data_IF_498799141047
#
_entry.id   IF_498799141047
#
_cell.length_a   1.000
_cell.length_b   1.000
_cell.length_c   1.000
_cell.angle_alpha   90.00
_cell.angle_beta   90.00
_cell.angle_gamma   90.00
#
_symmetry.space_group_name_H-M   'P 1'
#
loop_
_entity.id
_entity.type
_entity.pdbx_description
1 polymer ?
#
# COMPACT_ATOMS: atom_id res chain seq x y z
N UNK A 1 -20.22 5.18 11.80
CA UNK A 1 -20.19 3.21 10.87
C UNK A 1 -18.47 3.26 11.30
N UNK A 2 -18.10 1.91 11.31
CA UNK A 2 -16.51 1.28 11.71
C UNK A 2 -15.93 1.61 10.38
N UNK A 3 -14.54 2.38 10.75
CA UNK A 3 -13.91 2.56 9.68
C UNK A 3 -12.83 1.13 9.25
N UNK A 4 -13.44 -0.07 9.19
CA UNK A 4 -13.06 -1.03 8.42
C UNK A 4 -12.14 -1.19 6.97
N UNK A 5 -11.08 -1.85 6.50
CA UNK A 5 -10.81 -1.96 5.25
C UNK A 5 -12.20 -2.37 4.17
N UNK A 6 -12.44 -3.77 4.60
CA UNK A 6 -13.41 -4.34 3.87
C UNK A 6 -14.30 -3.93 3.43
N UNK A 7 -14.70 -2.95 4.63
CA UNK A 7 -16.32 -2.11 4.33
C UNK A 7 -16.01 -1.24 2.93
N UNK A 8 -15.24 -0.88 2.99
CA UNK A 8 -14.68 0.00 1.63
C UNK A 8 -15.41 -0.51 0.11
N UNK A 9 -15.60 -1.83 0.39
CA UNK A 9 -15.75 -2.46 -1.34
C UNK A 9 -17.60 -2.68 -0.65
N UNK A 10 -18.08 -2.90 0.67
CA UNK A 10 -18.97 -3.35 1.15
C UNK A 10 -20.07 -2.05 1.31
N UNK A 11 -19.71 -0.98 1.43
CA UNK A 11 -20.29 0.60 1.61
C UNK A 11 -20.42 0.50 -0.11
N UNK A 12 -19.58 0.72 -1.22
CA UNK A 12 -19.74 0.28 -2.26
C UNK A 12 -20.54 -0.24 -2.98
N UNK A 13 -20.26 -1.17 -2.82
CA UNK A 13 -21.59 -2.83 -3.38
C UNK A 13 -23.37 -2.35 -3.07
N UNK A 14 -23.38 -1.40 -1.59
CA UNK A 14 -24.53 -1.36 -1.62
C UNK A 14 -25.13 0.22 -2.19
N UNK A 15 -24.18 1.22 -2.49
CA UNK A 15 -24.79 2.27 -3.00
C UNK A 15 -24.49 1.88 -4.72
N UNK A 16 -23.66 1.02 -5.47
CA UNK A 16 -23.80 0.83 -5.98
C UNK A 16 -23.00 -0.08 -7.02
N UNK A 17 -23.50 -1.09 -6.50
CA UNK A 17 -23.62 -2.78 -6.80
C UNK A 17 -23.43 -2.73 -8.48
N UNK A 18 -23.76 -2.21 -9.78
CA UNK A 18 -23.58 -2.62 -10.64
C UNK A 18 -22.74 -2.26 -11.24
N UNK A 19 -21.76 -1.25 -10.56
CA UNK A 19 -20.59 -0.12 -11.26
C UNK A 19 -19.19 -0.88 -11.41
N UNK A 20 -18.49 -1.38 -12.21
CA UNK A 20 -16.87 -2.26 -12.51
C UNK A 20 -16.21 -1.65 -11.16
N UNK A 21 -15.87 -2.63 -10.43
CA UNK A 21 -15.29 -2.31 -9.13
C UNK A 21 -13.42 -2.62 -9.44
N UNK A 22 -13.31 -4.07 -10.57
CA UNK A 22 -12.40 -4.56 -10.36
C UNK A 22 -12.16 -5.07 -12.29
N UNK A 23 -11.16 -4.61 -13.01
CA UNK A 23 -11.00 -5.09 -14.12
C UNK A 23 -8.76 -5.53 -14.34
N UNK A 24 -9.07 -6.67 -14.89
CA UNK A 24 -8.11 -7.45 -15.07
C UNK A 24 -8.01 -8.06 -15.99
N UNK A 25 -7.23 -7.82 -17.29
CA UNK A 25 -7.02 -8.75 -18.60
C UNK A 25 -8.33 -8.27 -19.15
N UNK A 26 -8.97 -7.77 -19.16
CA UNK A 26 -10.38 -7.34 -19.75
C UNK A 26 -11.67 -7.90 -18.82
N UNK A 27 -11.35 -8.87 -18.12
CA UNK A 27 -12.37 -9.83 -17.17
C UNK A 27 -12.71 -8.63 -16.18
N UNK A 28 -13.69 -8.30 -15.74
CA UNK A 28 -14.37 -7.53 -14.86
C UNK A 28 -14.95 -7.74 -13.75
N UNK A 29 -15.29 -7.35 -12.99
CA UNK A 29 -16.01 -7.68 -11.47
C UNK A 29 -16.60 -6.61 -11.12
N UNK A 30 -18.11 -6.41 -10.83
CA UNK A 30 -18.74 -5.19 -10.39
C UNK A 30 -18.63 -5.24 -8.70
N UNK A 31 -18.95 -4.06 -8.40
CA UNK A 31 -19.27 -4.20 -6.84
C UNK A 31 -20.06 -4.72 -6.08
N UNK A 32 -20.63 -5.49 -6.66
CA UNK A 32 -21.99 -6.69 -5.67
C UNK A 32 -21.16 -7.87 -6.15
N UNK A 33 -20.54 -8.45 -6.73
CA UNK A 33 -19.56 -9.32 -7.26
C UNK A 33 -18.51 -10.15 -6.63
N UNK A 34 -17.91 -8.41 -6.23
CA UNK A 34 -16.63 -8.39 -5.33
C UNK A 34 -16.70 -8.48 -4.13
N UNK A 35 -17.84 -7.83 -3.61
CA UNK A 35 -18.38 -8.13 -1.88
C UNK A 35 -18.77 -9.51 -2.06
N UNK A 36 -19.54 -9.81 -2.44
CA UNK A 36 -20.19 -11.35 -2.37
C UNK A 36 -19.20 -12.31 -2.73
N UNK A 37 -17.97 -12.52 -2.62
CA UNK A 37 -16.74 -12.79 -3.55
C UNK A 37 -15.60 -12.89 -1.83
N UNK A 38 -15.51 -11.57 -1.50
CA UNK A 38 -15.02 -11.55 0.00
C UNK A 38 -15.55 -11.56 1.19
N UNK A 39 -17.28 -11.91 1.10
CA UNK A 39 -18.04 -12.27 2.40
C UNK A 39 -17.47 -13.60 2.36
N UNK A 40 -17.51 -14.21 1.15
CA UNK A 40 -17.49 -15.82 0.93
C UNK A 40 -16.25 -16.23 1.50
N UNK A 41 -15.10 -15.66 0.68
CA UNK A 41 -13.58 -15.97 1.12
C UNK A 41 -13.65 -15.99 2.88
N UNK A 42 -13.63 -14.68 3.56
CA UNK A 42 -13.83 -14.49 4.89
C UNK A 42 -14.88 -15.89 6.07
N UNK A 43 -15.62 -15.87 5.34
CA UNK A 43 -16.76 -16.80 6.11
C UNK A 43 -16.18 -18.31 6.02
N UNK A 44 -15.23 -18.68 4.66
CA UNK A 44 -14.72 -19.91 4.98
C UNK A 44 -13.40 -19.51 5.37
N UNK A 45 -12.84 -18.43 5.52
CA UNK A 45 -11.12 -18.26 6.10
C UNK A 45 -11.61 -18.93 8.09
N UNK A 46 -12.88 -18.04 8.21
CA UNK A 46 -13.28 -18.13 9.71
C UNK A 46 -13.57 -19.56 10.22
N UNK A 47 -14.21 -20.15 9.00
CA UNK A 47 -14.67 -22.19 9.23
C UNK A 47 -12.93 -23.09 9.49
N UNK A 48 -11.92 -22.42 8.45
CA UNK A 48 -10.80 -22.87 8.05
C UNK A 48 -9.69 -22.70 9.55
N UNK A 49 -10.65 -21.81 10.36
CA UNK A 49 -9.90 -21.63 11.91
C UNK A 49 -8.91 -20.55 11.71
N UNK A 50 -9.15 -19.64 10.66
CA UNK A 50 -8.58 -18.34 10.73
C UNK A 50 -8.89 -17.63 11.91
N UNK A 51 -8.15 -17.11 13.04
CA UNK A 51 -8.54 -15.69 14.07
C UNK A 51 -8.17 -14.65 13.98
N UNK A 52 -9.29 -13.80 14.89
CA UNK A 52 -8.59 -12.60 15.13
C UNK A 52 -7.24 -12.25 14.83
N UNK A 53 -6.60 -11.03 14.61
CA UNK A 53 -5.30 -11.32 14.41
C UNK A 53 -4.27 -12.08 14.01
N UNK A 54 -4.84 -12.86 13.10
CA UNK A 54 -4.20 -14.19 12.77
C UNK A 54 -3.66 -13.47 11.70
N UNK A 55 -2.13 -14.13 10.46
CA UNK A 55 -1.91 -13.71 9.36
C UNK A 55 -2.03 -14.78 8.26
N UNK A 56 -2.50 -14.05 6.88
CA UNK A 56 -3.05 -14.62 6.11
C UNK A 56 -2.03 -13.83 4.87
N UNK A 57 -0.73 -14.69 4.82
CA UNK A 57 0.13 -13.86 3.68
C UNK A 57 -0.75 -14.21 1.68
N UNK A 58 -0.63 -13.36 1.05
CA UNK A 58 -0.31 -13.34 -0.56
C UNK A 58 0.40 -13.44 -1.12
N UNK A 59 1.31 -14.69 -1.73
CA UNK A 59 2.49 -14.39 -2.71
C UNK A 59 1.17 -14.60 -4.33
N UNK A 60 1.07 -13.31 -4.46
CA UNK A 60 0.64 -13.44 -6.09
C UNK A 60 1.09 -12.18 -6.69
N UNK A 61 0.83 -12.33 -7.95
CA UNK A 61 0.73 -10.85 -9.17
C UNK A 61 -0.79 -10.50 -8.65
N UNK A 62 -0.69 -9.26 -9.04
CA UNK A 62 -2.38 -8.48 -9.48
C UNK A 62 -3.17 -8.90 -9.80
N UNK A 63 -4.25 -9.71 -9.23
CA UNK A 63 -5.04 -10.43 -10.23
C UNK A 63 -6.25 -10.01 -8.80
N UNK A 64 -7.76 -10.60 -9.42
CA UNK A 64 -8.76 -10.93 -9.00
C UNK A 64 -8.42 -11.27 -7.42
N UNK A 65 -8.27 -12.53 -7.37
CA UNK A 65 -7.98 -13.45 -6.17
C UNK A 65 -7.11 -12.85 -5.14
N UNK A 66 -5.93 -12.16 -5.58
CA UNK A 66 -5.11 -11.19 -4.91
C UNK A 66 -5.90 -10.12 -3.62
N UNK A 67 -7.16 -9.52 -4.43
CA UNK A 67 -7.32 -8.12 -4.28
C UNK A 67 -8.75 -9.06 -3.43
N UNK A 68 -9.52 -10.16 -3.71
CA UNK A 68 -10.65 -11.02 -2.57
C UNK A 68 -9.62 -11.40 -1.19
N UNK A 69 -8.55 -12.11 -1.77
CA UNK A 69 -8.08 -12.58 -0.31
C UNK A 69 -7.56 -11.59 0.70
N UNK A 70 -6.94 -10.63 0.39
CA UNK A 70 -6.66 -9.35 1.32
C UNK A 70 -7.48 -9.09 1.88
N UNK A 71 -8.73 -8.64 1.36
CA UNK A 71 -9.89 -7.71 1.38
C UNK A 71 -10.79 -8.94 2.22
N UNK A 72 -10.93 -10.26 2.10
CA UNK A 72 -11.23 -11.23 3.16
C UNK A 72 -10.51 -11.47 4.26
N UNK A 73 -9.38 -11.66 3.94
CA UNK A 73 -8.71 -11.67 5.60
C UNK A 73 -8.82 -10.87 6.65
N UNK A 74 -9.17 -9.27 5.76
CA UNK A 74 -9.20 -8.27 6.57
C UNK A 74 -10.86 -8.40 6.86
N UNK A 75 -11.97 -9.03 6.74
CA UNK A 75 -13.26 -9.55 6.58
C UNK A 75 -13.30 -10.46 7.80
N UNK A 76 -12.58 -11.26 7.59
CA UNK A 76 -12.64 -12.29 8.67
C UNK A 76 -11.90 -11.84 10.07
N UNK A 77 -11.10 -10.49 10.32
CA UNK A 77 -10.59 -10.71 11.09
C UNK A 77 -9.05 -10.93 11.13
N UNK A 78 -8.36 -11.31 10.40
CA UNK A 78 -7.32 -11.53 10.19
C UNK A 78 -6.53 -10.67 9.92
N UNK A 79 -5.35 -10.40 9.70
CA UNK A 79 -4.03 -9.41 9.20
C UNK A 79 -3.33 -9.68 7.93
N UNK A 80 -3.86 -9.03 6.62
CA UNK A 80 -3.44 -9.98 5.23
C UNK A 80 -1.80 -9.58 5.24
N UNK A 81 -0.72 -10.10 4.64
CA UNK A 81 0.62 -9.62 4.76
C UNK A 81 0.73 -9.67 3.22
N UNK A 82 0.78 -8.94 2.38
CA UNK A 82 0.65 -9.11 0.53
C UNK A 82 2.31 -9.20 0.40
N UNK A 83 2.67 -9.88 0.02
CA UNK A 83 4.46 -10.80 -0.15
C UNK A 83 4.30 -10.15 -1.66
N UNK A 84 5.71 -9.32 -1.91
CA UNK A 84 5.63 -9.11 -3.04
C UNK A 84 6.38 -9.99 -3.87
N UNK A 85 5.25 -10.67 -4.93
CA UNK A 85 5.95 -11.54 -6.20
C UNK A 85 7.72 -11.94 -6.65
N UNK A 86 8.38 -10.77 -6.56
CA UNK A 86 9.92 -10.63 -7.15
C UNK A 86 10.71 -11.21 -5.95
N UNK A 87 10.03 -11.53 -4.96
CA UNK A 87 10.75 -11.79 -3.42
C UNK A 87 11.41 -13.40 -3.93
N UNK A 88 12.62 -13.42 -3.96
CA UNK A 88 13.47 -14.85 -3.68
C UNK A 88 12.74 -15.95 -2.14
N UNK A 89 12.29 -17.27 -3.03
CA UNK A 89 12.24 -18.32 -1.36
C UNK A 89 12.37 -17.73 -0.01
N UNK A 90 13.49 -17.55 -0.22
CA UNK A 90 14.16 -17.28 1.32
C UNK A 90 13.69 -16.22 2.06
N UNK A 91 13.31 -15.20 1.06
CA UNK A 91 12.75 -13.67 1.78
C UNK A 91 11.47 -13.87 1.78
N UNK A 92 10.59 -14.80 1.13
CA UNK A 92 9.39 -15.00 1.15
C UNK A 92 9.26 -15.79 2.48
N UNK A 93 9.81 -17.13 2.81
CA UNK A 93 10.41 -17.59 4.05
C UNK A 93 10.29 -16.68 5.28
N UNK A 94 11.27 -15.97 5.33
CA UNK A 94 11.34 -15.12 6.30
C UNK A 94 10.55 -14.22 7.14
N UNK A 95 9.72 -13.79 5.86
CA UNK A 95 8.28 -13.12 5.74
C UNK A 95 7.21 -13.89 6.38
N UNK A 96 7.08 -14.94 5.83
CA UNK A 96 5.97 -16.33 6.54
C UNK A 96 6.77 -16.29 8.09
N UNK A 97 7.92 -16.46 8.30
CA UNK A 97 7.92 -16.70 9.52
C UNK A 97 7.88 -15.65 10.75
N UNK A 98 8.77 -14.73 10.26
CA UNK A 98 8.48 -13.80 10.95
C UNK A 98 7.48 -13.29 12.18
N UNK A 99 6.16 -12.86 10.93
CA UNK A 99 4.74 -12.74 11.27
C UNK A 99 4.33 -13.48 11.43
N UNK A 100 4.83 -14.68 11.63
CA UNK A 100 3.66 -16.41 12.17
C UNK A 100 2.32 -16.39 11.06
N UNK A 101 2.66 -16.61 9.87
CA UNK A 101 1.55 -16.73 8.99
C UNK A 101 0.89 -18.13 8.86
N UNK A 102 -0.59 -18.22 9.31
CA UNK A 102 -0.79 -19.19 9.07
C UNK A 102 -1.46 -19.49 7.99
N UNK A 103 -1.69 -18.74 7.07
CA UNK A 103 -2.65 -19.41 5.86
C UNK A 103 -1.62 -18.14 4.36
N UNK A 104 -1.09 -19.13 3.65
CA UNK A 104 -0.82 -18.55 2.26
C UNK A 104 -1.95 -18.62 0.98
N UNK A 105 -2.09 -17.60 0.54
CA UNK A 105 -2.48 -17.38 -0.66
C UNK A 105 -1.62 -17.62 -1.92
N UNK A 106 -1.90 -18.64 -2.53
CA UNK A 106 -0.51 -18.22 -3.69
C UNK A 106 -0.96 -18.98 -5.03
N UNK A 107 -0.16 -19.12 -6.11
CA UNK A 107 -0.48 -19.83 -7.32
C UNK A 107 0.58 -21.29 -7.21
N UNK A 108 0.31 -22.22 -8.32
CA UNK A 108 1.14 -23.56 -8.14
C UNK A 108 2.52 -23.20 -8.81
N UNK A 109 2.65 -21.90 -9.68
CA UNK A 109 4.14 -21.70 -9.83
C UNK A 109 5.08 -21.26 -8.87
N UNK A 110 4.63 -20.40 -8.36
CA UNK A 110 4.70 -19.87 -6.93
C UNK A 110 5.34 -20.94 -5.85
N UNK A 111 4.05 -21.79 -5.91
CA UNK A 111 4.21 -22.93 -4.46
C UNK A 111 5.44 -23.97 -5.38
N UNK A 112 5.77 -24.06 -6.00
CA UNK A 112 6.77 -24.72 -6.77
C UNK A 112 8.05 -23.93 -6.63
N UNK A 113 8.56 -22.73 -6.33
CA UNK A 113 9.33 -21.93 -5.80
C UNK A 113 9.39 -21.97 -4.45
N UNK A 114 8.63 -22.66 -3.77
CA UNK A 114 8.34 -22.29 -2.23
C UNK A 114 8.81 -23.66 -1.72
N UNK A 115 9.10 -24.86 -2.52
CA UNK A 115 8.72 -26.26 -2.15
C UNK A 115 9.95 -26.32 -0.51
N UNK A 116 10.91 -26.26 -0.93
CA UNK A 116 11.69 -25.89 -0.11
C UNK A 116 12.35 -25.27 1.34
N UNK A 117 11.24 -24.02 1.21
CA UNK A 117 11.73 -23.52 2.03
C UNK A 117 10.27 -23.55 3.21
N UNK A 118 9.41 -23.89 2.66
CA UNK A 118 7.65 -23.81 3.19
C UNK A 118 8.41 -24.76 4.81
N UNK A 119 9.08 -26.26 4.65
CA UNK A 119 9.50 -26.72 5.80
C UNK A 119 9.55 -25.99 7.04
N UNK A 120 10.55 -24.95 6.75
CA UNK A 120 10.38 -24.18 7.89
C UNK A 120 9.41 -22.83 8.53
N UNK A 121 8.85 -23.07 7.96
CA UNK A 121 7.37 -21.84 8.57
C UNK A 121 6.73 -22.83 9.79
N UNK A 122 7.08 -22.69 10.83
CA UNK A 122 6.63 -23.67 11.95
C UNK A 122 4.73 -23.07 11.72
N UNK A 123 4.94 -21.94 11.55
CA UNK A 123 3.02 -21.40 12.28
C UNK A 123 1.96 -21.67 10.80
N UNK A 124 2.52 -22.24 9.50
CA UNK A 124 1.80 -22.38 8.59
C UNK A 124 1.36 -23.53 8.18
N UNK A 125 -0.23 -23.61 8.33
CA UNK A 125 -0.66 -25.37 8.10
C UNK A 125 -1.87 -24.90 6.97
N UNK A 126 -1.87 -23.81 6.15
CA UNK A 126 -2.66 -23.83 5.72
C UNK A 126 -2.00 -23.55 4.12
N UNK A 127 -2.22 -23.54 2.69
CA UNK A 127 -2.39 -23.18 1.50
C UNK A 127 -3.12 -23.04 0.82
N UNK A 128 -3.76 -22.49 0.21
CA UNK A 128 -4.49 -21.68 -0.67
C UNK A 128 -4.50 -21.56 -2.08
N UNK A 129 -4.80 -22.76 -3.01
CA UNK A 129 -4.09 -22.05 -4.08
C UNK A 129 -4.88 -21.97 -5.51
N UNK A 130 -4.25 -20.89 -6.32
CA UNK A 130 -5.36 -20.20 -7.19
C UNK A 130 -5.61 -20.69 -8.65
N UNK A 131 -4.71 -21.71 -8.74
CA UNK A 131 -4.80 -22.16 -10.06
C UNK A 131 -5.31 -23.99 -10.31
N UNK A 132 -5.27 -24.14 -11.17
CA UNK A 132 -5.75 -25.82 -10.79
C UNK A 132 -4.68 -26.84 -9.88
N UNK A 133 -5.08 -27.69 -9.27
CA UNK A 133 -4.68 -28.16 -7.99
C UNK A 133 -4.42 -29.85 -8.38
N UNK A 134 -4.61 -29.67 -9.77
CA UNK A 134 -4.46 -31.26 -10.56
C UNK A 134 -2.74 -32.48 -10.07
N UNK A 135 -2.13 -31.29 -9.66
CA UNK A 135 -0.66 -31.91 -9.08
C UNK A 135 0.30 -31.25 -8.17
N UNK A 136 -0.73 -31.29 -7.10
CA UNK A 136 -0.01 -30.24 -5.86
C UNK A 136 1.28 -31.16 -4.85
N UNK A 137 1.98 -30.56 -4.56
CA UNK A 137 2.80 -31.48 -4.00
C UNK A 137 2.70 -31.67 -2.40
N UNK A 138 2.80 -33.22 -1.92
CA UNK A 138 2.34 -33.32 -0.60
C UNK A 138 3.48 -33.21 0.47
N UNK A 139 3.18 -31.87 1.75
CA UNK A 139 3.97 -31.39 2.09
C UNK A 139 3.36 -32.42 3.62
N UNK A 140 4.43 -32.26 4.27
CA UNK A 140 3.58 -32.91 5.61
C UNK A 140 3.24 -31.57 6.39
N UNK A 141 2.18 -31.95 7.42
CA UNK A 141 1.44 -30.88 8.18
C UNK A 141 0.81 -29.82 7.23
N UNK A 142 1.12 -29.58 6.11
CA UNK A 142 0.19 -28.64 5.06
C UNK A 142 -1.07 -29.10 4.44
N UNK A 143 -1.98 -28.47 4.86
CA UNK A 143 -3.19 -28.45 4.11
C UNK A 143 -4.08 -27.75 2.72
N UNK A 144 -3.74 -27.88 1.68
CA UNK A 144 -3.72 -27.76 0.43
C UNK A 144 -5.36 -27.75 0.24
N UNK A 145 -6.03 -26.18 0.02
CA UNK A 145 -7.13 -25.58 -0.38
C UNK A 145 -7.24 -25.13 -1.73
N UNK A 146 -8.44 -25.87 -2.92
CA UNK A 146 -8.68 -25.20 -4.07
C UNK A 146 -8.46 -23.84 -3.70
N UNK A 147 -8.87 -22.77 -4.04
CA UNK A 147 -9.32 -21.44 -4.33
C UNK A 147 -10.93 -21.55 -4.68
N UNK A 148 -11.39 -22.31 -5.70
CA UNK A 148 -12.85 -22.31 -5.87
C UNK A 148 -13.81 -22.58 -4.35
N UNK A 149 -13.14 -23.72 -3.66
CA UNK A 149 -13.37 -24.34 -2.67
C UNK A 149 -13.21 -22.80 -1.24
N UNK A 150 -12.75 -22.03 -1.45
CA UNK A 150 -12.53 -20.91 -0.55
C UNK A 150 -14.10 -19.68 -1.05
N UNK A 151 -13.69 -19.65 -2.27
CA UNK A 151 -14.91 -19.13 -2.99
C UNK A 151 -16.59 -19.06 -3.10
N UNK A 152 -16.30 -20.59 -2.96
CA UNK A 152 -17.79 -21.16 -2.35
C UNK A 152 -18.55 -20.57 -1.59
N UNK A 153 -20.43 -20.25 -1.70
CA UNK A 153 -21.04 -20.20 -1.07
C UNK A 153 -21.09 -20.55 0.33
N UNK A 154 -20.73 -20.62 1.63
CA UNK A 154 -20.81 -20.88 3.15
C UNK A 154 -22.34 -20.20 3.78
N UNK A 155 -22.63 -20.94 4.69
CA UNK A 155 -23.46 -19.72 5.72
C UNK A 155 -22.82 -19.27 6.37
N UNK A 156 -23.35 -18.05 6.59
CA UNK A 156 -23.19 -16.79 7.47
C UNK A 156 -22.59 -17.38 8.60
N UNK A 157 -20.51 -17.22 8.55
CA UNK A 157 -19.71 -17.84 9.85
C UNK A 157 -19.88 -15.99 10.67
N UNK A 158 -20.29 -16.05 11.96
CA UNK A 158 -20.31 -14.72 12.13
C UNK A 158 -18.39 -14.55 13.53
N UNK A 159 -17.76 -14.28 12.49
CA UNK A 159 -16.06 -13.57 13.16
C UNK A 159 -16.21 -12.87 14.25
N UNK A 160 -14.93 -12.48 14.82
CA UNK A 160 -14.76 -12.09 16.07
C UNK A 160 -15.16 -10.40 15.71
N UNK A 161 -16.00 -9.83 16.51
CA UNK A 161 -15.86 -8.45 16.59
C UNK A 161 -14.70 -7.72 16.27
N UNK A 162 -14.38 -7.05 15.09
CA UNK A 162 -13.30 -6.27 14.66
C UNK A 162 -13.46 -4.53 14.84
N UNK A 163 -12.93 -3.88 15.63
CA UNK A 163 -12.96 -2.60 15.40
C UNK A 163 -11.71 -1.87 14.90
N UNK A 164 -11.84 -0.64 14.46
CA UNK A 164 -11.11 0.04 13.39
C UNK A 164 -9.38 0.20 13.99
N UNK A 165 -9.20 0.09 15.11
CA UNK A 165 -7.84 -0.13 15.56
C UNK A 165 -7.23 -1.25 15.92
N UNK A 166 -8.19 -2.42 15.56
CA UNK A 166 -7.32 -3.61 15.08
C UNK A 166 -5.88 -3.61 13.85
N UNK A 167 -5.36 -4.13 13.68
CA UNK A 167 -3.97 -4.55 13.06
C UNK A 167 -5.11 -5.31 11.32
N UNK A 168 -4.69 -4.58 10.52
CA UNK A 168 -5.40 -4.90 9.07
C UNK A 168 -4.20 -4.79 8.02
N UNK A 169 -2.95 -4.82 8.32
CA UNK A 169 -2.22 -5.35 7.40
C UNK A 169 -0.38 -5.09 8.12
N UNK A 170 -0.01 -6.00 7.60
CA UNK A 170 1.75 -5.81 7.83
C UNK A 170 2.17 -6.18 6.29
N UNK A 171 2.95 -4.85 5.96
CA UNK A 171 3.69 -4.38 5.01
C UNK A 171 5.16 -4.40 4.95
N UNK A 172 5.95 -5.01 4.49
CA UNK A 172 7.27 -5.50 4.64
C UNK A 172 7.95 -4.44 3.71
N UNK A 173 9.00 -3.68 4.30
CA UNK A 173 10.17 -2.97 3.83
C UNK A 173 12.12 -3.43 4.20
N UNK A 174 12.12 -3.17 3.40
CA UNK A 174 13.94 -3.36 3.39
C UNK A 174 14.52 -2.50 4.68
N UNK A 175 15.09 -3.11 5.52
CA UNK A 175 15.45 -2.39 6.61
C UNK A 175 16.74 -2.10 6.22
N UNK A 176 17.34 -1.17 6.77
CA UNK A 176 18.72 -0.68 6.78
C UNK A 176 19.99 -1.97 7.47
N UNK A 177 19.35 -3.04 7.79
CA UNK A 177 19.85 -3.54 8.80
C UNK A 177 20.03 -4.85 7.27
N UNK A 178 19.62 -5.11 5.88
CA UNK A 178 19.15 -6.35 5.43
C UNK A 178 18.36 -6.92 5.47
N UNK A 179 17.60 -7.25 6.70
CA UNK A 179 16.24 -7.84 6.89
C UNK A 179 15.27 -6.97 6.90
N UNK A 180 14.28 -7.23 6.37
CA UNK A 180 12.77 -6.55 5.83
C UNK A 180 12.21 -6.46 7.08
N UNK A 181 11.61 -5.35 7.46
CA UNK A 181 10.55 -4.51 8.43
C UNK A 181 8.95 -5.29 8.39
N UNK A 182 8.39 -5.51 8.92
CA UNK A 182 6.80 -5.45 8.76
C UNK A 182 6.56 -3.97 9.43
N UNK A 183 5.85 -2.94 8.27
CA UNK A 183 4.96 -1.86 9.46
C UNK A 183 3.36 -2.18 9.73
N UNK A 184 3.34 -2.34 10.75
CA UNK A 184 1.73 -2.63 11.13
C UNK A 184 0.60 -1.47 11.03
N UNK A 185 -0.16 -2.07 10.26
CA UNK A 185 -0.85 -0.95 10.09
C UNK A 185 -2.51 -1.48 10.20
N UNK A 186 -3.19 -0.06 11.03
CA UNK A 186 -4.87 -0.86 11.46
C UNK A 186 -5.82 -0.41 10.54
N UNK A 187 -6.69 -0.74 10.57
CA UNK A 187 -7.75 -0.75 9.79
C UNK A 187 -8.15 1.01 9.89
N UNK A 188 -8.33 1.82 10.75
CA UNK A 188 -8.25 2.77 10.76
C UNK A 188 -7.20 4.02 9.54
N UNK A 189 -6.06 3.35 10.13
CA UNK A 189 -5.00 4.52 8.98
C UNK A 189 -5.02 4.18 7.47
N UNK A 190 -5.46 2.22 6.87
CA UNK A 190 -5.52 2.32 5.48
C UNK A 190 -7.30 3.23 5.35
N UNK A 191 -8.05 3.13 6.13
CA UNK A 191 -9.56 4.11 5.82
C UNK A 191 -9.06 4.93 5.48
N UNK A 192 -8.52 6.28 6.64
CA UNK A 192 -8.24 7.15 6.66
C UNK A 192 -7.22 7.79 5.60
N UNK A 193 -6.39 6.90 5.27
CA UNK A 193 -5.56 7.34 4.31
C UNK A 193 -5.79 7.44 2.88
N UNK A 194 -7.35 6.20 2.46
CA UNK A 194 -7.99 6.01 1.19
C UNK A 194 -8.84 7.74 0.73
N UNK A 195 -9.30 7.84 1.92
CA UNK A 195 -10.28 9.30 2.56
C UNK A 195 -9.30 10.59 2.06
N UNK A 196 -8.03 10.51 2.44
CA UNK A 196 -7.64 11.68 2.84
C UNK A 196 -6.40 12.08 1.16
N UNK A 197 -6.65 10.89 0.87
CA UNK A 197 -6.26 10.48 -0.76
C UNK A 197 -7.15 10.99 -1.49
N UNK A 198 -8.10 10.37 -1.90
CA UNK A 198 -9.39 10.39 -2.28
C UNK A 198 -9.41 12.23 -2.32
N UNK A 199 -9.89 13.21 -2.15
CA UNK A 199 -10.34 14.31 -1.08
C UNK A 199 -9.17 14.92 -2.28
N UNK A 200 -7.68 15.39 -1.81
CA UNK A 200 -7.04 15.96 -2.60
C UNK A 200 -6.78 15.87 -4.10
N UNK A 201 -6.91 14.43 -4.57
CA UNK A 201 -7.13 13.83 -5.83
C UNK A 201 -8.52 13.68 -6.80
N UNK A 202 -9.18 14.79 -5.77
CA UNK A 202 -10.81 14.98 -6.18
C UNK A 202 -11.21 13.04 -7.02
N UNK A 203 -11.22 12.14 -6.36
CA UNK A 203 -11.56 11.17 -7.38
C UNK A 203 -12.84 11.19 -6.74
N UNK A 204 -13.77 10.33 -8.14
CA UNK A 204 -14.88 10.65 -8.46
C UNK A 204 -15.18 8.86 -8.91
N UNK A 205 -16.53 8.28 -8.75
CA UNK A 205 -17.04 7.10 -9.07
C UNK A 205 -17.02 6.63 -10.37
N UNK A 206 -16.71 7.76 -11.34
CA UNK A 206 -16.44 7.70 -13.08
C UNK A 206 -15.08 7.36 -13.14
N UNK A 207 -14.12 7.82 -12.27
CA UNK A 207 -12.61 7.17 -12.27
C UNK A 207 -12.57 5.96 -12.63
N UNK A 208 -11.20 5.93 -13.31
CA UNK A 208 -10.56 4.41 -13.55
C UNK A 208 -9.19 4.59 -13.30
N UNK A 209 -8.74 4.12 -12.05
CA UNK A 209 -7.68 3.84 -11.65
C UNK A 209 -6.41 2.84 -12.02
N UNK A 210 -5.59 3.06 -12.75
CA UNK A 210 -4.65 2.26 -13.08
C UNK A 210 -3.78 1.44 -11.94
N UNK A 211 -3.60 0.59 -11.22
CA UNK A 211 -2.44 0.11 -10.31
C UNK A 211 -1.40 -0.87 -11.17
N UNK A 212 -0.58 -0.01 -11.16
CA UNK A 212 1.05 -0.85 -11.67
C UNK A 212 1.92 -0.94 -10.60
N UNK A 213 1.58 -0.59 -9.64
CA UNK A 213 2.73 -0.73 -8.38
C UNK A 213 2.27 -1.74 -7.84
N UNK A 214 3.08 -2.16 -6.85
CA UNK A 214 2.66 -3.65 -6.07
C UNK A 214 2.07 -3.50 -5.05
N UNK A 215 1.49 -4.52 -5.06
CA UNK A 215 0.33 -3.97 -3.60
C UNK A 215 0.77 -4.41 -2.09
N UNK A 216 2.04 -4.98 -2.39
CA UNK A 216 2.75 -5.01 -1.24
C UNK A 216 3.74 -3.87 -0.71
N UNK A 217 3.89 -2.61 -1.35
CA UNK A 217 3.58 -1.32 -0.89
C UNK A 217 2.25 -0.49 -0.85
N UNK A 218 2.36 0.45 0.47
CA UNK A 218 1.51 1.26 0.75
C UNK A 218 0.67 1.87 -0.30
N UNK A 219 1.36 2.91 -1.69
CA UNK A 219 1.56 3.62 -2.16
C UNK A 219 0.87 2.09 -3.99
N UNK A 220 0.72 1.40 -3.97
CA UNK A 220 0.07 0.71 -4.19
C UNK A 220 -1.08 -0.24 -4.11
N UNK A 221 -1.15 -0.34 -2.78
CA UNK A 221 -2.25 -0.79 -2.14
C UNK A 221 -3.27 0.22 -1.74
N UNK A 222 -2.95 1.62 -1.95
CA UNK A 222 -3.71 2.78 -1.84
C UNK A 222 -4.61 3.02 -3.21
N UNK A 223 -3.45 2.49 -4.30
CA UNK A 223 -4.77 2.45 -5.48
C UNK A 223 -6.08 1.97 -5.25
N UNK A 224 -5.73 0.77 -4.59
CA UNK A 224 -7.02 0.08 -4.19
C UNK A 224 -8.26 0.68 -3.55
N UNK A 225 -7.90 1.29 -1.97
CA UNK A 225 -8.61 1.75 -1.10
C UNK A 225 -9.24 2.76 -1.50
N UNK A 226 -8.01 3.63 -2.43
CA UNK A 226 -8.89 4.97 -3.11
C UNK A 226 -9.94 4.59 -3.38
N UNK A 227 -9.63 4.17 -4.91
CA UNK A 227 -11.23 3.33 -5.92
C UNK A 227 -12.13 2.93 -5.26
N UNK A 228 -12.14 2.23 -4.23
CA UNK A 228 -12.83 1.48 -3.23
C UNK A 228 -14.23 2.65 -2.61
N UNK A 229 -12.89 3.07 -2.09
CA UNK A 229 -13.58 4.68 -1.28
C UNK A 229 -14.54 5.45 -2.18
N UNK A 230 -14.04 5.52 -3.36
CA UNK A 230 -15.13 6.76 -4.16
C UNK A 230 -15.54 5.68 -4.84
N UNK A 231 -15.67 4.24 -5.23
CA UNK A 231 -16.85 3.63 -5.74
C UNK A 231 -15.91 3.44 -7.48
N UNK A 232 -15.10 3.85 -7.61
CA UNK A 232 -13.91 4.13 -9.07
C UNK A 232 -13.59 2.52 -8.98
N UNK A 233 -13.35 2.82 -10.99
CA UNK A 233 -12.86 1.02 -10.83
C UNK A 233 -11.65 1.57 -10.95
N UNK A 234 -10.87 0.47 -10.03
CA UNK A 234 -9.49 -0.11 -9.84
C UNK A 234 -8.66 -1.31 -11.00
N UNK A 235 -8.09 -0.39 -12.44
CA UNK A 235 -7.85 -1.54 -13.34
C UNK A 235 -6.08 -2.29 -12.96
N UNK A 236 -5.93 -3.58 -12.74
CA UNK A 236 -5.02 -4.39 -12.79
C UNK A 236 -3.77 -4.35 -13.25
N UNK A 237 -2.74 -4.02 -13.53
CA UNK A 237 -1.79 -4.46 -14.69
C UNK A 237 -0.56 -5.48 -14.12
N UNK A 238 0.00 -6.01 -14.13
CA UNK A 238 1.16 -6.53 -14.10
C UNK A 238 2.07 -6.21 -15.38
N UNK A 239 2.92 -5.33 -15.80
CA UNK A 239 3.05 -4.78 -16.84
C UNK A 239 4.44 -5.40 -17.23
N UNK A 240 5.12 -5.81 -18.15
CA UNK A 240 6.47 -5.74 -18.20
C UNK A 240 7.18 -4.97 -18.88
N UNK A 241 6.99 -3.88 -19.48
CA UNK A 241 7.30 -2.96 -20.83
C UNK A 241 6.58 -2.23 -20.23
N UNK A 242 6.93 -0.84 -19.85
CA UNK A 242 6.23 0.55 -19.67
C UNK A 242 5.68 1.06 -20.77
N UNK A 243 5.74 0.41 -22.12
CA UNK A 243 5.23 1.26 -23.31
C UNK A 243 3.38 -0.06 -23.28
N UNK A 244 3.11 -0.94 -22.24
CA UNK A 244 1.75 -1.67 -22.38
C UNK A 244 0.88 -0.74 -21.22
N UNK A 245 1.63 -0.36 -20.32
CA UNK A 245 0.85 1.08 -19.57
C UNK A 245 0.20 2.04 -19.96
N UNK A 246 0.97 2.69 -21.31
CA UNK A 246 0.13 3.79 -22.60
C UNK A 246 -0.94 2.72 -23.35
N UNK A 247 -0.73 1.89 -23.82
CA UNK A 247 -1.95 1.10 -24.51
C UNK A 247 -2.98 0.69 -23.58
N UNK A 248 -2.70 0.63 -22.01
CA UNK A 248 -3.77 0.57 -21.15
C UNK A 248 -4.44 1.24 -20.76
N UNK A 249 -4.05 2.51 -20.66
CA UNK A 249 -4.16 4.21 -20.13
C UNK A 249 -5.40 4.39 -21.39
N UNK A 250 -4.90 3.93 -22.61
CA UNK A 250 -5.31 4.17 -23.60
C UNK A 250 -7.26 3.23 -24.04
N UNK A 251 -6.89 2.10 -23.67
CA UNK A 251 -8.01 1.18 -24.11
C UNK A 251 -9.25 1.10 -22.88
N UNK A 252 -8.68 1.41 -21.71
CA UNK A 252 -9.22 0.99 -20.53
C UNK A 252 -9.59 2.16 -20.04
N UNK A 253 -9.22 3.73 -20.64
CA UNK A 253 -9.68 5.44 -20.69
C UNK A 253 -9.47 5.80 -19.27
N UNK A 254 -8.11 5.05 -18.34
CA UNK A 254 -7.57 5.55 -17.53
C UNK A 254 -7.81 6.84 -17.39
N UNK A 255 -8.25 7.75 -16.16
CA UNK A 255 -8.48 8.45 -15.74
C UNK A 255 -7.36 9.19 -14.21
N UNK A 256 -6.79 8.06 -13.97
CA UNK A 256 -6.04 8.23 -12.51
C UNK A 256 -4.82 7.41 -12.77
N UNK A 257 -3.06 7.61 -12.81
CA UNK A 257 -2.06 6.74 -13.14
C UNK A 257 -1.11 6.98 -11.75
N UNK A 258 -0.92 6.41 -10.79
CA UNK A 258 0.39 6.04 -10.20
C UNK A 258 1.71 5.73 -10.15
N UNK A 259 2.76 6.27 -10.05
CA UNK A 259 4.31 5.69 -10.54
C UNK A 259 5.10 6.68 -9.76
N UNK A 260 6.50 5.33 -9.44
CA UNK A 260 7.67 6.33 -9.25
C UNK A 260 8.48 6.69 -9.86
N UNK A 261 9.43 7.56 -9.53
CA UNK A 261 10.38 8.45 -10.69
C UNK A 261 11.16 7.44 -11.79
N UNK A 262 11.77 6.04 -11.46
CA UNK A 262 11.91 5.38 -12.66
C UNK A 262 11.15 5.52 -13.58
N UNK A 263 9.78 5.01 -13.21
CA UNK A 263 8.95 4.46 -14.00
C UNK A 263 8.31 5.90 -15.06
N UNK A 264 8.26 6.95 -14.31
CA UNK A 264 8.01 8.03 -14.86
C UNK A 264 9.34 8.35 -15.62
N UNK A 265 10.21 8.58 -15.30
CA UNK A 265 11.58 8.16 -16.49
C UNK A 265 11.49 7.60 -17.89
N UNK A 266 11.14 6.34 -17.33
CA UNK A 266 11.12 5.61 -18.57
C UNK A 266 9.75 5.58 -19.77
N UNK A 267 8.76 6.12 -18.95
CA UNK A 267 7.19 6.40 -19.73
C UNK A 267 8.03 7.66 -20.60
N UNK A 268 8.14 8.89 -19.65
CA UNK A 268 8.51 10.36 -20.86
C UNK A 268 8.94 9.68 -22.01
N UNK A 269 9.64 8.87 -22.27
CA UNK A 269 10.83 8.60 -23.56
C UNK A 269 10.18 7.97 -24.51
N UNK A 270 9.09 7.63 -24.37
CA UNK A 270 8.40 6.80 -24.76
C UNK A 270 7.20 7.41 -25.98
N UNK A 271 6.85 7.65 -27.12
CA UNK A 271 5.83 8.23 -27.59
C UNK A 271 4.10 8.09 -27.15
N UNK A 272 3.59 8.83 -26.76
CA UNK A 272 2.35 8.76 -26.22
C UNK A 272 1.51 9.26 -27.69
N UNK A 273 0.29 8.37 -27.59
CA UNK A 273 -0.86 8.95 -28.52
C UNK A 273 -1.49 10.07 -27.85
N UNK A 274 -2.54 11.15 -28.48
CA UNK A 274 -3.54 12.18 -27.92
C UNK A 274 -3.95 11.25 -26.82
N UNK A 275 -3.63 11.24 -25.03
CA UNK A 275 -4.76 10.84 -24.25
C UNK A 275 -5.75 11.94 -23.38
N UNK A 276 -7.07 12.12 -23.47
CA UNK A 276 -8.02 12.81 -23.39
C UNK A 276 -8.81 12.71 -21.79
N UNK A 277 -8.31 10.92 -21.37
CA UNK A 277 -8.83 10.33 -20.05
C UNK A 277 -8.00 10.90 -19.19
N UNK A 278 -6.80 11.24 -19.25
CA UNK A 278 -6.03 10.99 -17.86
C UNK A 278 -5.86 12.46 -17.11
N UNK A 279 -7.01 12.27 -16.17
CA UNK A 279 -7.02 13.65 -15.36
C UNK A 279 -6.40 14.40 -14.43
N UNK A 280 -5.54 13.11 -13.94
CA UNK A 280 -4.17 13.63 -13.12
C UNK A 280 -3.19 11.94 -13.12
N UNK A 281 -2.16 12.07 -12.57
CA UNK A 281 -0.67 11.51 -12.51
C UNK A 281 0.06 11.80 -11.30
N UNK A 282 0.60 10.62 -10.45
CA UNK A 282 1.31 10.96 -8.92
C UNK A 282 2.47 10.74 -8.98
N UNK A 283 2.92 11.23 -8.67
CA UNK A 283 4.74 10.23 -8.17
C UNK A 283 4.79 10.67 -6.58
N UNK A 284 5.72 9.17 -6.37
CA UNK A 284 6.03 9.37 -5.06
C UNK A 284 7.48 8.39 -4.71
N UNK A 285 7.59 7.87 -3.58
CA UNK A 285 8.82 7.30 -3.86
C UNK A 285 10.55 7.49 -4.00
N UNK A 286 10.73 8.66 -4.72
CA UNK A 286 11.58 9.79 -5.26
C UNK A 286 11.19 10.97 -5.30
N UNK A 287 12.27 11.80 -5.79
CA UNK A 287 11.99 13.34 -6.07
C UNK A 287 12.09 12.65 -8.02
N UNK A 288 10.76 13.55 -8.55
CA UNK A 288 10.48 13.77 -9.72
C UNK A 288 12.08 14.27 -10.53
N UNK A 289 12.53 13.78 -11.46
CA UNK A 289 13.12 14.98 -12.15
C UNK A 289 12.98 16.16 -12.69
N UNK A 290 13.22 17.07 -12.35
CA UNK A 290 12.97 18.55 -13.32
C UNK A 290 12.43 18.38 -15.13
N UNK A 291 13.75 17.76 -15.71
CA UNK A 291 13.77 17.10 -17.14
C UNK A 291 12.75 16.12 -17.56
N UNK A 292 12.04 15.55 -16.62
CA UNK A 292 11.04 14.51 -16.80
C UNK A 292 9.92 14.84 -16.11
N UNK A 293 9.89 15.99 -15.24
CA UNK A 293 8.42 16.97 -15.07
C UNK A 293 8.49 17.35 -16.44
N UNK A 294 9.24 17.98 -17.00
CA UNK A 294 8.77 19.00 -18.33
C UNK A 294 8.55 18.16 -19.32
N UNK A 295 8.97 17.14 -19.39
CA UNK A 295 8.46 16.28 -20.46
C UNK A 295 6.84 15.38 -20.44
N UNK A 296 6.90 15.47 -19.25
CA UNK A 296 5.87 14.88 -18.58
C UNK A 296 4.39 15.99 -19.10
N UNK A 297 4.85 17.50 -18.55
CA UNK A 297 3.75 18.35 -19.00
C UNK A 297 3.68 18.84 -20.72
N UNK A 298 4.69 18.12 -20.96
CA UNK A 298 4.61 18.48 -22.97
C UNK A 298 3.55 17.06 -23.72
N UNK A 299 3.91 16.25 -22.71
CA UNK A 299 3.22 15.17 -23.39
C UNK A 299 1.82 15.24 -23.12
N UNK A 300 1.23 15.50 -21.80
CA UNK A 300 0.04 15.73 -21.21
C UNK A 300 -0.19 17.14 -20.86
N UNK A 301 -0.46 17.69 -20.96
CA UNK A 301 -0.91 19.63 -21.06
C UNK A 301 -2.20 19.61 -19.98
N UNK A 302 -3.01 18.68 -20.77
CA UNK A 302 -4.65 18.99 -19.54
C UNK A 302 -4.49 17.89 -18.28
N UNK A 303 -3.64 17.07 -18.00
CA UNK A 303 -3.49 16.56 -16.63
C UNK A 303 -2.99 17.01 -15.57
N UNK A 304 -3.25 16.94 -14.24
CA UNK A 304 -2.60 17.56 -13.33
C UNK A 304 -1.64 16.28 -12.69
N UNK A 305 -0.64 17.19 -12.44
CA UNK A 305 0.67 16.04 -11.75
C UNK A 305 0.72 16.54 -10.34
N UNK A 306 0.62 15.41 -9.31
CA UNK A 306 1.05 15.33 -7.99
C UNK A 306 1.82 15.19 -7.62
N UNK A 307 2.64 15.73 -6.97
CA UNK A 307 4.38 15.58 -6.43
C UNK A 307 4.15 14.96 -4.84
N UNK A 308 4.28 13.83 -4.28
CA UNK A 308 4.09 13.68 -3.22
C UNK A 308 5.37 12.40 -2.40
N UNK A 309 4.86 13.04 -0.95
CA UNK A 309 6.23 12.39 -0.20
C UNK A 309 5.47 11.72 1.12
N UNK A 310 5.76 10.72 1.27
CA UNK A 310 5.61 9.40 2.47
C UNK A 310 6.14 8.38 2.86
N UNK A 311 6.07 7.64 3.59
CA UNK A 311 6.95 6.71 4.03
C UNK A 311 5.65 5.86 5.02
N UNK A 312 6.28 4.35 4.94
CA UNK A 312 5.02 3.42 5.75
C UNK A 312 4.69 3.69 6.92
N UNK A 313 5.54 3.89 7.42
CA UNK A 313 5.46 3.97 9.27
C UNK A 313 4.36 5.53 9.14
N UNK A 314 3.94 5.94 7.99
CA UNK A 314 2.58 7.14 8.46
C UNK A 314 1.55 6.79 7.12
N UNK A 315 1.89 5.86 6.72
CA UNK A 315 0.87 5.98 4.72
C UNK A 315 1.06 6.41 3.84
N UNK A 316 1.10 7.99 4.23
CA UNK A 316 1.07 9.20 3.24
C UNK A 316 1.28 10.56 4.40
N UNK A 317 2.12 11.62 3.60
CA UNK A 317 2.62 12.40 4.63
C UNK A 317 2.26 14.10 4.09
N UNK A 318 2.87 13.86 2.30
CA UNK A 318 2.33 15.53 2.12
C UNK A 318 2.10 14.90 0.55
N UNK A 319 1.83 16.06 0.19
CA UNK A 319 1.28 16.54 -1.39
C UNK A 319 1.63 17.43 -1.70
N UNK A 320 2.63 18.23 -3.26
CA UNK A 320 2.41 19.49 -3.79
C UNK A 320 1.31 19.70 -4.62
N UNK A 321 0.29 20.76 -4.54
CA UNK A 321 -0.62 20.81 -5.30
C UNK A 321 -0.52 21.00 -6.96
N UNK A 322 -0.84 20.74 -7.62
CA UNK A 322 -0.49 20.94 -9.43
C UNK A 322 0.16 22.45 -9.29
N UNK A 323 -0.79 23.16 -8.83
CA UNK A 323 -0.57 24.96 -9.57
C UNK A 323 0.75 25.28 -9.01
N UNK A 324 1.34 24.40 -7.78
CA UNK A 324 2.41 25.08 -7.18
C UNK A 324 3.47 24.68 -8.02
N UNK A 325 3.76 23.98 -8.59
CA UNK A 325 4.69 23.30 -9.58
C UNK A 325 5.93 23.73 -9.83
N UNK A 326 5.47 25.54 -10.37
CA UNK A 326 6.42 26.61 -11.22
C UNK A 326 6.63 27.09 -10.18
N UNK A 327 5.50 27.19 -9.43
CA UNK A 327 6.20 28.07 -7.83
C UNK A 327 7.48 27.49 -6.88
N UNK A 328 7.38 26.04 -6.67
CA UNK A 328 7.77 25.93 -5.45
C UNK A 328 8.66 23.82 -6.26
N UNK A 329 9.27 24.12 -7.17
CA UNK A 329 9.71 22.78 -8.23
C UNK A 329 10.23 21.80 -7.06
N UNK A 330 10.57 22.15 -6.64
CA UNK A 330 11.49 21.78 -5.44
C UNK A 330 10.76 20.63 -3.76
N UNK A 331 9.92 21.60 -3.73
CA UNK A 331 8.88 21.19 -2.44
C UNK A 331 8.34 19.70 -2.36
N UNK A 332 8.72 18.93 -1.54
CA UNK A 332 7.65 18.32 -1.48
C UNK A 332 6.07 18.22 -0.72
N UNK A 333 5.84 19.44 -0.51
CA UNK A 333 4.45 20.24 -0.29
C UNK A 333 4.08 20.09 1.16
N UNK A 334 2.95 19.97 1.33
CA UNK A 334 1.90 20.25 2.76
C UNK A 334 1.18 18.86 3.04
N UNK A 335 1.25 19.00 4.74
CA UNK A 335 0.75 17.91 4.86
C UNK A 335 -0.81 17.28 4.58
N UNK A 336 -1.09 16.12 4.01
CA UNK A 336 -2.33 15.84 3.67
C UNK A 336 -3.69 16.42 4.39
N UNK A 337 -4.94 15.94 4.31
CA UNK A 337 -5.64 16.14 5.37
C UNK A 337 -5.80 14.98 6.18
N UNK A 338 -6.44 14.88 7.27
CA UNK A 338 -6.36 14.19 8.30
C UNK A 338 -4.88 13.43 9.25
N UNK A 339 -3.77 14.84 8.70
CA UNK A 339 -2.36 14.70 9.19
C UNK A 339 -2.07 15.58 9.24
N UNK A 340 -0.70 15.89 10.65
CA UNK A 340 -0.20 17.50 10.88
C UNK A 340 1.40 16.64 10.43
N UNK A 341 2.29 17.45 9.58
CA UNK A 341 3.51 17.14 9.63
C UNK A 341 4.12 18.11 10.30
N UNK A 342 5.23 18.61 11.78
CA UNK A 342 5.91 19.08 11.77
C UNK A 342 7.72 19.32 11.22
N UNK A 343 8.39 20.15 11.65
CA UNK A 343 9.72 20.00 11.38
C UNK A 343 10.21 20.52 12.76
N UNK A 344 10.73 19.56 13.66
CA UNK A 344 11.26 19.71 15.18
C UNK A 344 12.91 19.56 15.13
N UNK A 345 13.25 20.27 15.97
CA UNK A 345 14.88 20.21 16.67
C UNK A 345 14.95 18.81 17.47
N UNK A 346 16.26 18.51 17.61
CA UNK A 346 16.19 16.94 18.43
C UNK A 346 15.81 17.77 19.63
N UNK A 347 15.60 18.70 20.40
CA UNK A 347 14.66 18.46 21.83
C UNK A 347 13.57 18.98 22.01
N UNK A 348 12.82 18.79 20.75
CA UNK A 348 11.53 18.31 20.48
C UNK A 348 10.51 19.81 20.07
N UNK A 349 11.45 20.69 19.85
CA UNK A 349 10.87 22.16 19.54
C UNK A 349 10.92 22.58 18.05
N UNK A 350 9.67 23.19 17.78
CA UNK A 350 9.03 23.53 16.63
C UNK A 350 10.48 24.32 15.69
N UNK A 351 10.84 24.01 14.49
CA UNK A 351 11.85 24.63 13.55
C UNK A 351 10.81 26.04 13.33
N UNK A 352 11.98 27.26 13.28
CA UNK A 352 11.65 28.50 12.47
C UNK A 352 11.42 28.49 10.68
N UNK A 353 10.32 28.80 9.83
CA UNK A 353 10.68 28.80 8.76
C UNK A 353 12.09 29.04 8.06
N UNK A 354 12.63 28.14 7.39
CA UNK A 354 13.69 28.08 6.53
C UNK A 354 14.87 27.29 7.47
N UNK A 355 14.75 27.65 8.81
CA UNK A 355 15.59 26.57 9.84
C UNK A 355 15.33 24.82 9.22
N UNK A 356 16.02 23.88 9.33
CA UNK A 356 16.41 22.62 8.92
C UNK A 356 15.87 21.87 10.08
N UNK A 357 14.88 20.91 10.21
CA UNK A 357 15.37 19.76 11.19
C UNK A 357 14.64 18.75 10.99
N UNK A 358 14.35 17.55 11.73
CA UNK A 358 13.31 16.28 11.28
C UNK A 358 12.17 16.33 11.49
N UNK A 359 11.47 16.26 9.74
CA UNK A 359 10.28 15.85 9.70
C UNK A 359 9.52 14.70 10.94
N UNK A 360 8.64 15.30 11.25
CA UNK A 360 7.34 14.44 12.09
C UNK A 360 5.87 14.52 11.63
N UNK A 361 5.51 13.13 11.70
CA UNK A 361 4.54 13.12 11.13
C UNK A 361 3.16 12.74 12.15
N UNK A 362 2.26 13.32 12.45
CA UNK A 362 1.36 13.13 13.44
C UNK A 362 -0.22 12.90 13.05
N UNK A 363 -1.00 12.30 13.59
CA UNK A 363 -2.52 12.05 13.12
C UNK A 363 -3.11 11.06 13.22
N UNK A 364 -4.40 10.38 12.32
CA UNK A 364 -4.82 9.29 12.05
C UNK A 364 -4.05 7.93 11.29
N UNK A 365 -2.74 8.52 10.05
CA UNK A 365 -2.16 7.93 9.72
C UNK A 365 -0.88 7.37 10.11
N UNK A 366 -0.77 7.59 11.53
CA UNK A 366 0.50 7.17 12.47
C UNK A 366 0.33 5.52 12.31
N UNK A 367 0.85 4.65 11.78
CA UNK A 367 0.62 3.00 11.82
C UNK A 367 1.20 2.98 13.73
N UNK A 368 0.89 1.54 13.52
CA UNK A 368 1.04 0.71 14.66
C UNK A 368 2.81 -0.04 15.41
N UNK A 369 3.66 0.85 14.52
CA UNK A 369 5.32 0.42 14.86
C UNK A 369 5.35 -0.86 14.17
N UNK A 370 6.72 -1.66 14.05
CA UNK A 370 6.90 -2.06 13.15
C UNK A 370 6.91 -3.65 13.80
N UNK A 371 6.19 -4.50 13.64
CA UNK A 371 5.84 -6.08 13.66
C UNK A 371 7.49 -6.83 14.42
N UNK A 372 7.67 -7.03 15.49
CA UNK A 372 8.68 -7.70 16.11
C UNK A 372 9.27 -7.47 16.75
N UNK A 373 9.73 -5.79 16.92
CA UNK A 373 10.91 -4.64 16.49
C UNK A 373 10.48 -3.81 17.42
N UNK A 374 10.80 -3.77 19.26
CA UNK A 374 10.12 -3.05 19.51
C UNK A 374 11.11 -1.63 19.75
N UNK A 375 12.65 -2.30 19.95
CA UNK A 375 13.90 -1.27 19.81
C UNK A 375 13.61 0.05 18.53
N UNK A 376 13.66 -0.96 17.11
CA UNK A 376 13.38 0.09 15.80
C UNK A 376 11.47 1.03 15.99
N UNK A 377 10.81 -0.01 16.48
CA UNK A 377 9.75 1.13 17.10
C UNK A 377 9.63 2.29 18.00
N UNK A 378 10.40 1.87 19.14
CA UNK A 378 10.42 3.31 20.17
C UNK A 378 11.28 4.04 19.71
N UNK A 379 12.44 4.29 18.93
CA UNK A 379 13.17 5.06 18.12
C UNK A 379 12.13 5.65 16.90
N UNK A 380 11.48 5.43 16.03
CA UNK A 380 10.47 5.83 15.67
C UNK A 380 9.49 6.39 15.82
N UNK A 381 8.64 5.67 16.61
CA UNK A 381 7.28 5.76 17.08
C UNK A 381 7.69 6.41 18.68
N UNK A 382 7.55 8.04 18.99
CA UNK A 382 7.82 8.28 19.98
C UNK A 382 6.53 9.50 20.49
N UNK A 383 6.30 8.94 21.92
CA UNK A 383 5.44 10.11 22.37
C UNK A 383 5.05 12.10 22.42
N UNK A 384 4.07 12.40 21.73
CA UNK A 384 4.45 13.77 21.22
C UNK A 384 3.53 14.54 22.15
N UNK A 385 4.32 15.47 22.74
CA UNK A 385 3.70 16.79 24.08
C UNK A 385 3.05 17.85 23.56
N UNK A 386 2.04 17.57 23.68
CA UNK A 386 1.23 19.25 23.40
C UNK A 386 1.57 20.13 24.77
N UNK A 387 2.36 21.15 24.63
CA UNK A 387 3.01 21.96 25.36
C UNK A 387 1.50 22.94 25.81
N UNK A 388 0.65 22.52 25.55
CA UNK A 388 -0.89 23.57 26.03
C UNK A 388 -2.33 23.04 26.81
N UNK A 389 -2.39 21.27 26.36
CA UNK A 389 -3.31 20.92 25.98
C UNK A 389 -4.05 20.46 27.59
N UNK A 390 -3.14 19.67 28.74
CA UNK A 390 -3.35 19.64 29.83
C UNK A 390 -4.02 18.08 29.43
N UNK A 391 -4.10 17.29 28.59
CA UNK A 391 -3.89 15.86 28.06
C UNK A 391 -2.98 15.10 29.22
N UNK A 392 -3.70 14.70 29.77
CA UNK A 392 -2.59 13.24 30.60
C UNK A 392 -2.04 12.22 30.03
N UNK A 393 -2.76 12.19 28.64
CA UNK A 393 -1.95 11.19 27.87
C UNK A 393 -1.19 11.66 26.65
N UNK A 394 -0.32 11.07 26.32
CA UNK A 394 0.42 11.12 25.01
C UNK A 394 0.25 10.90 23.43
N UNK A 395 0.42 11.67 22.66
CA UNK A 395 -0.04 11.06 21.38
C UNK A 395 1.29 10.38 20.94
N UNK A 396 1.28 9.48 19.98
CA UNK A 396 2.10 8.81 19.07
C UNK A 396 2.33 9.48 18.09
N UNK A 397 3.56 9.68 17.67
CA UNK A 397 3.66 10.60 16.16
C UNK A 397 4.81 9.37 15.74
N UNK A 398 5.31 10.08 14.33
CA UNK A 398 6.72 9.17 14.05
C UNK A 398 7.46 10.04 13.49
N UNK A 399 8.63 10.01 13.66
CA UNK A 399 10.12 10.89 13.31
C UNK A 399 10.95 10.33 12.35
N UNK A 400 10.56 10.44 11.00
CA UNK A 400 10.79 10.20 9.70
C UNK A 400 12.06 9.96 9.72
N UNK A 401 13.07 10.09 10.09
CA UNK A 401 15.08 10.52 10.15
C UNK A 401 14.82 11.08 8.92
N UNK A 402 13.81 11.59 8.21
CA UNK A 402 14.18 12.47 7.04
C UNK A 402 14.55 14.08 7.39
N UNK A 403 15.74 14.56 7.29
CA UNK A 403 15.89 16.48 7.21
C UNK A 403 15.25 16.96 6.73
N UNK A 404 14.15 17.87 7.17
CA UNK A 404 13.80 18.85 6.06
C UNK A 404 13.76 20.29 6.87
N UNK A 405 13.19 21.61 5.85
CA UNK A 405 12.96 22.59 6.40
C UNK A 405 11.63 22.82 5.64
N UNK A 406 10.85 24.29 6.38
CA UNK A 406 9.93 24.75 5.36
C UNK A 406 10.28 26.13 5.80
N UNK A 407 8.90 26.91 4.02
CA UNK A 407 9.21 28.19 3.96
C UNK A 407 8.30 28.89 5.21
N UNK A 408 7.95 29.94 4.84
CA UNK A 408 6.82 30.83 5.97
C UNK A 408 5.45 30.66 5.26
N UNK A 409 5.39 29.56 4.02
CA UNK A 409 3.74 29.23 4.03
C UNK A 409 3.32 28.23 4.16
N UNK A 410 4.56 27.53 4.89
CA UNK A 410 4.49 26.24 5.42
C UNK A 410 5.10 24.70 4.52
N UNK A 411 5.33 25.20 3.23
CA UNK A 411 5.82 24.29 2.32
C UNK A 411 7.22 23.85 3.15
N UNK A 412 7.26 22.43 2.61
CA UNK A 412 7.90 21.38 3.29
C UNK A 412 9.13 21.27 2.14
N UNK A 413 10.46 21.09 2.45
CA UNK A 413 11.61 20.43 1.50
C UNK A 413 12.46 19.46 1.83
N UNK A 414 12.36 18.78 1.40
CA UNK A 414 13.51 17.53 1.81
C UNK A 414 15.04 17.94 1.20
N UNK A 415 15.97 17.74 2.24
CA UNK A 415 17.21 18.15 2.47
C UNK A 415 18.45 16.63 2.12
N UNK A 416 18.08 15.83 3.25
CA UNK A 416 19.21 14.51 3.17
C UNK A 416 17.88 13.62 4.37
N UNK A 417 18.71 12.34 3.77
CA UNK A 417 18.33 11.36 5.14
C UNK A 417 19.30 10.76 5.94
N UNK A 418 18.78 11.04 7.19
CA UNK A 418 19.77 10.37 7.83
C UNK A 418 20.58 8.88 8.02
N UNK A 419 19.59 7.97 7.74
CA UNK A 419 20.23 7.02 7.29
C UNK A 419 20.66 6.68 5.53
N UNK A 420 21.60 5.50 5.82
CA UNK A 420 22.72 5.45 4.40
C UNK A 420 21.51 4.53 3.35
N UNK A 421 20.45 4.79 3.17
CA UNK A 421 19.39 3.79 2.49
C UNK A 421 19.75 4.15 1.03
N UNK A 422 19.85 3.45 0.11
CA UNK A 422 19.51 3.53 -1.13
C UNK A 422 18.36 3.20 -1.84
N UNK A 423 18.18 4.44 -2.45
CA UNK A 423 16.61 4.38 -3.13
C UNK A 423 17.27 3.94 -4.32
N UNK A 424 16.61 2.61 -5.16
CA UNK A 424 16.71 2.27 -6.41
C UNK A 424 15.28 1.69 -7.16
N UNK A 425 15.04 2.42 -8.21
CA UNK A 425 13.72 1.83 -8.92
C UNK A 425 12.63 1.69 -8.26
N UNK A 426 12.47 2.50 -7.20
CA UNK A 426 11.32 2.49 -6.03
C UNK A 426 11.64 1.59 -4.66
N UNK A 427 12.41 0.90 -5.05
CA UNK A 427 13.28 0.35 -3.77
C UNK A 427 14.09 0.79 -2.83
N UNK A 428 13.84 0.41 -1.18
CA UNK A 428 15.36 0.92 -0.48
C UNK A 428 16.12 -0.71 -0.58
N UNK A 429 17.53 -0.32 -0.57
CA UNK A 429 18.32 -1.50 -0.69
C UNK A 429 19.09 -0.62 0.63
N UNK A 430 19.38 -1.87 1.21
CA UNK A 430 20.82 -1.33 2.51
C UNK A 430 22.24 -1.78 1.38
N UNK A 431 22.82 -1.02 2.36
CA UNK A 431 24.30 -1.22 1.46
C UNK A 431 24.80 -2.47 2.21
N UNK A 432 24.53 -2.69 3.28
CA UNK A 432 25.01 -3.98 3.76
C UNK A 432 24.21 -5.13 3.00
N UNK A 433 22.91 -4.91 2.28
CA UNK A 433 22.44 -6.11 1.43
C UNK A 433 23.22 -6.35 -0.08
N UNK A 434 23.64 -5.38 0.12
CA UNK A 434 24.38 -5.17 -1.34
C UNK A 434 26.17 -5.61 -1.17
N UNK A 435 26.52 -5.54 0.02
CA UNK A 435 27.99 -6.06 0.24
C UNK A 435 27.44 -7.59 0.45
N UNK A 436 26.68 -8.49 1.02
CA UNK A 436 26.54 -9.31 0.95
C UNK A 436 25.93 -10.75 -0.19
N UNK A 437 26.20 -9.52 -1.40
CA UNK A 437 25.93 -10.49 -2.90
C UNK A 437 27.36 -10.25 -3.40
#
# INVERSE_FOLDING_TARGET
MSNLVHKLIYKSANRAPDLDALVYRGTKKDYATLSEAVENVASNLISLGLHRNERLAVYLEKRHETVIALFGAAAAGGVFVPVNPILKPEQVSYILCDCNVKVLVTSVDRLNLLITVLPQCPDLHTIIVVDSTEKLPVISKLNFIPWDQLCSPSGSVRGSRIIDSDMAAILYTSGSTGKPKGGVLSHRNIVVGAESVAQYLENEPDDRILSVLPLSFDYGFNQLTTAFHTRATCVLSNHLFPREIIKIIQAEKISGLAAVPPLWIQLAQLNWPEITSLRYITNSGGTMPQATLRTLRGILPKTKIFLMYGFTEAFRSTYLPPQEIDIRPNSIGKAIPNTEVLVLREDGTQCAPGEQGELVHRGALVSMGYWNNLEKTSVRFRPFLHQETGLATSEIAVWSGDTVRSDKEGYLYFICRQDEMIKTSGYRVSPTEIEEV
#
